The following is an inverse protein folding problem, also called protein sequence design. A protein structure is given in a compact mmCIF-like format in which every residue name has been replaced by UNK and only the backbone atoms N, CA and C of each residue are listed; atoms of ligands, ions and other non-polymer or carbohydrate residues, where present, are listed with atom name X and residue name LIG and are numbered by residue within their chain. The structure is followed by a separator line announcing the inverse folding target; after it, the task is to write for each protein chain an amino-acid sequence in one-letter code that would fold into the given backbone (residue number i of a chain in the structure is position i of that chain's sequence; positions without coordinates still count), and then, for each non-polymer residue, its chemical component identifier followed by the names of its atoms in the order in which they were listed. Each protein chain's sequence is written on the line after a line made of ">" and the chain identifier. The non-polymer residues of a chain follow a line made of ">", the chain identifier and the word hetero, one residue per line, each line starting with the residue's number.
data_IF_077686025833
#
_entry.id   IF_077686025833
#
_cell.length_a   1.000
_cell.length_b   1.000
_cell.length_c   1.000
_cell.angle_alpha   90.00
_cell.angle_beta   90.00
_cell.angle_gamma   90.00
#
_symmetry.space_group_name_H-M   'P 1'
#
loop_
_entity.id
_entity.type
_entity.pdbx_description
1 polymer ?
#
# COMPACT_ATOMS: atom_id res chain seq x y z
N UNK A 1 -12.79 -9.63 -13.63
CA UNK A 1 -11.90 -8.12 -13.77
C UNK A 1 -10.53 -9.05 -13.24
N UNK A 2 -9.43 -8.66 -14.04
CA UNK A 2 -8.56 -9.57 -13.62
C UNK A 2 -7.18 -8.93 -12.62
N UNK A 3 -6.76 -9.89 -12.04
CA UNK A 3 -6.06 -9.16 -10.77
C UNK A 3 -5.26 -8.51 -11.09
N UNK A 4 -4.97 -7.40 -11.78
CA UNK A 4 -3.96 -6.19 -11.93
C UNK A 4 -3.41 -6.48 -11.00
N UNK A 5 -1.57 -6.38 -11.66
CA UNK A 5 -0.04 -6.68 -10.56
C UNK A 5 -0.77 -5.34 -10.01
N UNK A 6 -1.44 -5.29 -8.29
CA UNK A 6 -0.93 -4.41 -7.12
C UNK A 6 0.09 -3.92 -7.30
N UNK A 7 0.41 -2.46 -7.69
CA UNK A 7 1.83 -2.09 -7.86
C UNK A 7 1.64 -0.97 -6.43
N UNK A 8 2.89 -0.20 -6.15
CA UNK A 8 3.25 0.76 -5.01
C UNK A 8 1.85 2.12 -5.00
N UNK A 9 2.31 2.31 -6.86
CA UNK A 9 1.19 3.11 -6.95
C UNK A 9 0.03 3.47 -7.15
N UNK A 10 -1.00 1.78 -7.68
CA UNK A 10 -2.44 2.02 -7.82
C UNK A 10 -2.81 1.88 -5.98
N UNK A 11 -1.33 1.26 -4.83
CA UNK A 11 -2.02 0.55 -3.72
C UNK A 11 -2.07 2.25 -3.17
N UNK A 12 -1.86 3.32 -3.59
CA UNK A 12 -1.70 4.51 -2.99
C UNK A 12 -2.59 5.49 -3.46
N UNK A 13 -2.87 5.34 -4.89
CA UNK A 13 -4.25 5.93 -5.19
C UNK A 13 -5.78 5.34 -4.62
N UNK A 14 -5.73 4.30 -4.48
CA UNK A 14 -6.71 3.95 -3.71
C UNK A 14 -6.60 4.11 -1.96
N UNK A 15 -5.40 3.99 -1.63
CA UNK A 15 -5.68 4.65 -0.27
C UNK A 15 -5.99 6.15 -0.61
N UNK A 16 -5.36 6.61 -1.35
CA UNK A 16 -6.21 8.15 -1.62
C UNK A 16 -7.91 8.33 -1.62
N UNK A 17 -8.36 7.95 -2.83
CA UNK A 17 -9.65 7.43 -2.78
C UNK A 17 -10.40 6.97 -1.20
N UNK A 18 -9.86 6.24 -0.31
CA UNK A 18 -10.54 5.86 0.86
C UNK A 18 -10.68 7.49 1.79
N UNK A 19 -9.25 7.68 1.96
CA UNK A 19 -9.25 8.79 2.65
C UNK A 19 -10.47 9.82 2.21
N UNK A 20 -10.67 10.06 0.54
CA UNK A 20 -11.83 11.02 -0.03
C UNK A 20 -13.09 11.14 0.45
N UNK A 21 -13.40 9.13 0.57
CA UNK A 21 -14.94 9.01 1.14
C UNK A 21 -14.93 9.33 2.66
N UNK A 22 -13.67 8.59 3.02
CA UNK A 22 -13.84 8.98 4.68
C UNK A 22 -14.15 10.49 5.23
N UNK A 23 -13.34 11.60 4.04
CA UNK A 23 -13.82 13.13 4.73
C UNK A 23 -15.16 13.37 3.67
N UNK A 24 -15.92 12.26 3.00
CA UNK A 24 -17.68 12.70 2.64
C UNK A 24 -18.49 13.04 3.43
N UNK A 25 -19.80 14.22 3.23
CA UNK A 25 -20.55 14.04 4.42
C UNK A 25 -21.60 13.14 4.21
N UNK A 26 -21.14 12.14 2.98
CA UNK A 26 -22.50 10.77 2.72
C UNK A 26 -22.07 9.87 3.55
N UNK A 27 -21.00 9.55 4.56
CA UNK A 27 -20.45 8.17 5.06
C UNK A 27 -21.55 7.59 5.79
N UNK A 28 -21.49 6.48 5.16
CA UNK A 28 -22.56 5.34 6.44
C UNK A 28 -21.30 4.59 6.97
N UNK A 29 -22.01 4.18 7.95
CA UNK A 29 -20.88 3.62 9.62
C UNK A 29 -20.56 2.53 8.93
N UNK A 30 -21.60 1.67 8.05
CA UNK A 30 -20.38 0.31 7.78
C UNK A 30 -19.80 0.17 6.79
N UNK A 31 -20.60 1.49 5.67
CA UNK A 31 -19.17 1.27 4.40
C UNK A 31 -17.92 2.10 5.21
N UNK A 32 -17.51 2.89 6.21
CA UNK A 32 -16.94 3.41 7.07
C UNK A 32 -15.51 1.97 7.51
N UNK A 33 -16.25 0.67 8.03
CA UNK A 33 -15.73 -0.35 8.35
C UNK A 33 -14.95 -1.09 7.42
N UNK A 34 -15.84 -1.33 6.22
CA UNK A 34 -15.53 -1.70 5.02
C UNK A 34 -14.06 -0.86 4.43
N UNK A 35 -13.75 0.50 4.42
CA UNK A 35 -12.84 1.16 3.88
C UNK A 35 -11.99 0.88 4.97
N UNK A 36 -11.96 1.28 5.73
CA UNK A 36 -10.78 1.02 7.12
C UNK A 36 -10.45 -0.42 6.85
N UNK A 37 -11.07 -1.42 6.94
CA UNK A 37 -10.13 -3.07 6.64
C UNK A 37 -9.52 -2.78 5.24
N UNK A 38 -9.71 -2.37 4.42
CA UNK A 38 -9.16 -2.44 3.36
C UNK A 38 -7.88 -1.56 2.90
N UNK A 39 -7.97 -0.33 3.67
CA UNK A 39 -7.03 0.80 3.81
C UNK A 39 -5.56 -0.05 4.71
N UNK A 40 -6.18 -0.78 6.12
CA UNK A 40 -4.91 -1.44 6.61
C UNK A 40 -5.05 -2.55 5.78
N UNK A 41 -5.07 -3.13 4.79
CA UNK A 41 -4.47 -4.41 3.79
C UNK A 41 -3.36 -3.28 3.09
N UNK A 42 -3.90 -2.38 2.51
CA UNK A 42 -3.12 -1.63 1.87
C UNK A 42 -1.62 -1.25 1.96
N UNK A 43 -2.25 -0.60 3.67
CA UNK A 43 -0.94 -0.20 4.08
C UNK A 43 -0.06 -1.44 4.94
N UNK A 44 -0.56 -2.46 4.79
CA UNK A 44 0.51 -3.65 5.43
C UNK A 44 1.51 -4.10 4.35
N UNK A 45 0.53 -4.28 3.41
CA UNK A 45 1.02 -4.50 2.13
C UNK A 45 1.71 -3.55 1.31
N UNK A 46 1.95 -2.33 1.80
CA UNK A 46 2.67 -1.36 1.20
C UNK A 46 4.02 -1.48 2.11
N UNK A 47 4.36 -1.57 3.30
CA UNK A 47 5.44 -1.67 4.08
C UNK A 47 6.15 -2.96 4.12
N UNK A 48 5.11 -4.37 3.66
CA UNK A 48 6.15 -5.28 3.44
C UNK A 48 7.19 -5.08 2.37
N UNK A 49 6.33 -4.20 1.15
CA UNK A 49 7.15 -4.17 -0.50
C UNK A 49 8.41 -3.32 0.27
N UNK A 50 7.99 -2.50 1.06
CA UNK A 50 9.11 -1.48 1.18
C UNK A 50 10.23 -2.01 2.00
N UNK A 51 9.97 -3.03 2.78
CA UNK A 51 10.75 -3.91 3.33
C UNK A 51 11.83 -4.73 2.77
N UNK A 52 11.01 -4.93 2.01
CA UNK A 52 11.40 -6.05 0.72
C UNK A 52 12.81 -5.03 -0.04
N UNK A 53 12.00 -4.13 -0.78
CA UNK A 53 13.01 -3.07 -0.95
C UNK A 53 13.93 -2.57 -0.72
N UNK A 54 14.20 -2.22 0.68
CA UNK A 54 15.51 -1.94 1.75
C UNK A 54 16.02 -2.97 1.34
N UNK A 55 15.83 -4.62 1.77
CA UNK A 55 16.57 -5.64 2.10
C UNK A 55 17.46 -6.19 0.48
N UNK A 56 16.94 -5.41 -0.70
CA UNK A 56 17.68 -5.74 -1.96
C UNK A 56 18.63 -4.53 -2.21
N UNK A 57 18.01 -3.17 -1.84
CA UNK A 57 19.22 -2.15 -1.50
C UNK A 57 20.27 -2.43 -1.24
N UNK A 58 20.20 -3.07 -0.02
CA UNK A 58 21.29 -3.35 1.57
C UNK A 58 22.59 -4.53 0.46
N UNK A 59 21.51 -5.67 -0.04
CA UNK A 59 22.09 -6.44 -0.54
C UNK A 59 23.28 -6.27 -2.10
N UNK A 60 22.50 -5.25 -2.85
CA UNK A 60 23.07 -4.43 -4.20
C UNK A 60 24.44 -3.56 -3.50
N UNK A 61 24.32 -2.72 -2.34
CA UNK A 61 25.53 -2.12 -1.51
C UNK A 61 26.62 -3.05 -1.16
N UNK A 62 26.27 -4.38 -0.28
CA UNK A 62 27.49 -5.02 0.42
C UNK A 62 27.62 -5.70 -1.19
N UNK A 63 26.75 -6.21 -2.15
CA UNK A 63 28.00 -6.99 -3.13
C UNK A 63 29.03 -5.96 -3.86
N UNK A 64 28.75 -4.38 -3.79
CA UNK A 64 29.81 -3.48 -4.42
C UNK A 64 30.30 -3.22 -3.42
N UNK A 65 30.70 -3.66 -1.93
CA UNK A 65 31.57 -3.10 -1.14
C UNK A 65 32.89 -4.47 -1.20
N UNK A 66 32.02 -5.69 -1.27
CA UNK A 66 33.09 -6.93 -1.70
C UNK A 66 34.18 -6.81 -2.90
N UNK A 67 33.74 -5.86 -3.68
CA UNK A 67 34.82 -6.10 -4.93
C UNK A 67 35.52 -5.00 -5.23
#
# INVERSE_FOLDING_TARGET
>A
MTKENLTFQTAMEELELILQKLDSDEVNIDSLTVDLQRASELIEWCRSRLESTRVDVERIVADLEER
#
